data_IF_696452511508
#
_entry.id   IF_696452511508
#
_cell.length_a   1.000
_cell.length_b   1.000
_cell.length_c   1.000
_cell.angle_alpha   90.00
_cell.angle_beta   90.00
_cell.angle_gamma   90.00
#
_symmetry.space_group_name_H-M   'P 1'
#
loop_
_entity.id
_entity.type
_entity.pdbx_description
1 polymer ?
#
# COMPACT_ATOMS: atom_id res chain seq x y z
N UNK A 1 3.52 12.72 -22.79
CA UNK A 1 3.25 11.45 -22.00
C UNK A 1 3.60 10.58 -23.23
N UNK A 2 4.29 9.60 -23.49
CA UNK A 2 4.08 8.81 -25.33
C UNK A 2 3.88 7.17 -24.02
N UNK A 3 3.85 6.20 -25.58
CA UNK A 3 3.77 4.69 -25.28
C UNK A 3 5.00 4.17 -24.72
N UNK A 4 6.52 4.88 -25.04
CA UNK A 4 7.12 4.26 -24.55
C UNK A 4 7.31 4.69 -23.28
N UNK A 5 6.72 5.85 -22.48
CA UNK A 5 7.17 6.40 -21.26
C UNK A 5 6.23 5.37 -20.44
N UNK A 6 4.98 5.54 -21.20
CA UNK A 6 4.11 3.66 -20.16
C UNK A 6 5.17 2.65 -20.34
N UNK A 7 4.99 2.12 -20.94
CA UNK A 7 5.65 1.08 -20.93
C UNK A 7 7.43 0.91 -20.31
N UNK A 8 7.99 2.02 -19.92
CA UNK A 8 9.48 2.17 -19.17
C UNK A 8 8.77 1.78 -17.95
N UNK A 9 7.79 2.98 -17.44
CA UNK A 9 7.26 3.21 -16.16
C UNK A 9 6.77 1.71 -15.99
N UNK A 10 6.01 0.89 -16.64
CA UNK A 10 5.61 -0.44 -16.19
C UNK A 10 6.75 -1.26 -15.87
N UNK A 11 7.98 -1.24 -16.62
CA UNK A 11 9.15 -1.55 -16.32
C UNK A 11 9.80 -1.66 -15.18
N UNK A 12 9.62 -0.36 -14.65
CA UNK A 12 10.28 0.39 -13.77
C UNK A 12 9.39 -0.18 -12.50
N UNK A 13 8.09 -0.17 -12.36
CA UNK A 13 7.52 -0.77 -11.48
C UNK A 13 7.42 -2.12 -10.82
N UNK A 14 7.73 -2.95 -12.26
CA UNK A 14 7.84 -4.27 -12.33
C UNK A 14 9.17 -4.53 -11.45
N UNK A 15 10.05 -3.95 -12.04
CA UNK A 15 11.13 -4.14 -11.32
C UNK A 15 12.05 -4.02 -10.49
N UNK A 16 10.37 -3.25 -9.36
CA UNK A 16 10.71 -3.26 -7.97
C UNK A 16 9.71 -3.87 -6.77
N UNK A 17 9.25 -5.38 -7.66
CA UNK A 17 8.67 -6.79 -7.10
C UNK A 17 7.68 -6.11 -6.87
N UNK A 18 7.03 -5.25 -7.41
CA UNK A 18 5.06 -5.13 -7.72
C UNK A 18 4.73 -5.94 -9.19
N UNK A 19 4.31 -7.09 -8.72
CA UNK A 19 3.27 -7.83 -9.62
C UNK A 19 2.36 -6.88 -10.88
N UNK A 20 2.62 -6.77 -12.11
CA UNK A 20 2.07 -5.97 -13.07
C UNK A 20 1.36 -7.48 -14.00
N UNK A 21 0.20 -7.36 -14.62
CA UNK A 21 -0.35 -8.45 -15.47
C UNK A 21 -1.00 -7.25 -16.66
N UNK A 22 -0.87 -8.32 -17.63
CA UNK A 22 -1.58 -7.43 -18.63
C UNK A 22 -2.28 -8.55 -19.37
N UNK A 23 -3.66 -7.83 -19.75
CA UNK A 23 -5.14 -8.86 -20.86
C UNK A 23 -5.55 -8.56 -21.87
N UNK A 24 -5.23 -8.97 -22.66
CA UNK A 24 -5.31 -8.64 -24.29
C UNK A 24 -6.61 -9.15 -24.01
N UNK A 25 -7.74 -8.07 -25.18
CA UNK A 25 -9.41 -8.45 -25.32
C UNK A 25 -10.36 -7.32 -25.02
N UNK A 26 -11.75 -7.34 -25.35
CA UNK A 26 -12.44 -6.06 -24.92
C UNK A 26 -12.32 -5.98 -22.98
N UNK A 27 -11.94 -5.11 -22.50
CA UNK A 27 -12.02 -5.32 -21.05
C UNK A 27 -10.44 -5.67 -20.24
N UNK A 28 -9.90 -5.74 -21.75
CA UNK A 28 -8.11 -5.66 -21.22
C UNK A 28 -7.44 -4.47 -21.01
N UNK A 29 -6.45 -4.56 -20.34
CA UNK A 29 -5.78 -3.47 -20.16
C UNK A 29 -4.41 -3.95 -19.21
N UNK A 30 -3.67 -2.90 -18.45
CA UNK A 30 -2.62 -3.49 -17.39
C UNK A 30 -2.74 -2.72 -15.96
N UNK A 31 -2.93 -3.85 -15.22
CA UNK A 31 -3.35 -3.94 -13.80
C UNK A 31 -2.12 -4.40 -13.12
N UNK A 32 -2.33 -3.67 -11.78
CA UNK A 32 -1.81 -4.23 -10.66
C UNK A 32 -2.19 -5.85 -10.27
N UNK A 33 -1.51 -6.79 -9.64
CA UNK A 33 -1.87 -7.74 -8.58
C UNK A 33 -3.18 -7.28 -7.63
N UNK A 34 -4.16 -7.57 -7.98
CA UNK A 34 -5.17 -7.10 -6.77
C UNK A 34 -5.03 -7.55 -5.27
N UNK A 35 -4.68 -6.38 -4.38
CA UNK A 35 -4.96 -7.32 -2.98
C UNK A 35 -3.20 -7.23 -2.39
N UNK A 36 -2.35 -6.83 -3.52
CA UNK A 36 -0.79 -6.93 -3.41
C UNK A 36 -0.59 -5.81 -2.13
N UNK A 37 -0.10 -6.38 -0.91
CA UNK A 37 0.38 -6.02 0.54
C UNK A 37 1.82 -5.26 0.01
N UNK A 38 2.01 -4.62 0.37
CA UNK A 38 3.45 -3.83 0.60
C UNK A 38 4.21 -4.10 1.32
N UNK A 39 5.29 -5.38 1.65
CA UNK A 39 6.07 -5.89 2.33
C UNK A 39 6.36 -4.78 3.26
N UNK A 40 6.27 -4.35 4.91
CA UNK A 40 6.37 -3.82 5.81
C UNK A 40 8.10 -3.84 5.88
N UNK A 41 8.56 -4.70 5.43
CA UNK A 41 10.06 -5.14 5.46
C UNK A 41 11.20 -4.14 3.94
N UNK A 42 10.45 -3.72 2.92
CA UNK A 42 11.02 -2.81 2.48
C UNK A 42 11.08 -1.43 2.35
N UNK A 43 10.72 -1.06 3.79
CA UNK A 43 10.42 0.42 4.00
C UNK A 43 11.68 0.62 5.25
N UNK A 44 12.94 1.53 4.67
CA UNK A 44 13.65 2.02 6.05
C UNK A 44 12.57 2.50 7.31
N UNK A 45 13.07 2.48 8.57
CA UNK A 45 12.13 3.42 9.57
C UNK A 45 11.44 4.73 9.08
N UNK A 46 12.63 5.54 8.61
CA UNK A 46 12.59 6.85 8.15
C UNK A 46 11.75 7.37 7.03
N UNK A 47 11.92 6.41 6.24
CA UNK A 47 10.60 6.04 4.95
C UNK A 47 9.45 6.10 5.31
N UNK A 48 9.04 5.47 6.55
CA UNK A 48 7.72 4.67 7.07
C UNK A 48 7.34 6.51 7.98
N UNK A 49 8.45 6.78 8.50
CA UNK A 49 8.14 8.43 9.10
C UNK A 49 7.70 8.97 8.37
N UNK A 50 8.54 9.19 7.18
CA UNK A 50 7.69 10.23 6.05
C UNK A 50 6.56 9.84 5.44
N UNK A 51 5.95 8.20 4.84
CA UNK A 51 5.01 8.21 5.15
C UNK A 51 3.63 8.56 5.69
N UNK A 52 4.34 8.16 7.08
CA UNK A 52 3.21 8.80 7.74
C UNK A 52 3.05 9.95 8.23
N UNK A 53 3.79 10.56 8.27
CA UNK A 53 3.42 12.44 8.27
C UNK A 53 2.98 13.10 6.92
N UNK A 54 2.93 12.46 5.70
CA UNK A 54 2.98 12.99 4.48
C UNK A 54 0.93 12.42 4.66
N UNK A 55 0.78 10.89 5.34
CA UNK A 55 -0.59 10.75 5.48
C UNK A 55 -1.00 11.80 6.10
N UNK A 56 -0.51 11.78 7.43
CA UNK A 56 -1.34 12.72 8.56
C UNK A 56 -1.42 13.57 7.79
N UNK A 57 -0.42 14.47 6.79
CA UNK A 57 -0.86 15.92 6.29
C UNK A 57 -1.96 15.69 5.32
N UNK A 58 -2.48 14.60 4.68
CA UNK A 58 -3.39 14.50 4.10
C UNK A 58 -4.83 14.45 4.81
N UNK A 59 -4.71 13.25 5.63
CA UNK A 59 -5.70 13.41 6.40
C UNK A 59 -6.41 14.37 7.10
N UNK A 60 -5.36 15.22 7.88
CA UNK A 60 -5.53 16.59 8.35
C UNK A 60 -6.34 17.77 7.15
N UNK A 61 -6.18 17.58 6.12
CA UNK A 61 -7.06 18.15 4.86
C UNK A 61 -7.81 17.38 4.55
N UNK A 62 -8.23 16.27 4.72
CA UNK A 62 -9.33 15.42 4.08
C UNK A 62 -10.54 14.81 5.54
N UNK A 63 -11.14 15.78 5.89
CA UNK A 63 -11.90 15.25 7.31
C UNK A 63 -13.12 14.38 7.37
N UNK A 64 -13.29 13.48 6.24
CA UNK A 64 -14.23 12.27 6.31
C UNK A 64 -13.95 10.94 5.93
N UNK A 65 -12.18 10.60 6.37
CA UNK A 65 -12.06 9.07 5.91
C UNK A 65 -10.74 8.88 6.80
N UNK A 66 -10.74 9.19 7.65
CA UNK A 66 -9.40 9.37 8.44
C UNK A 66 -9.26 8.03 9.42
N UNK A 67 -10.09 7.48 9.74
CA UNK A 67 -10.14 6.23 10.66
C UNK A 67 -10.20 4.74 9.87
N UNK A 68 -10.53 4.83 9.07
CA UNK A 68 -10.36 3.70 7.99
C UNK A 68 -8.93 3.71 7.33
N UNK A 69 -8.55 4.56 7.13
CA UNK A 69 -7.15 4.29 6.16
C UNK A 69 -6.07 4.05 7.62
N UNK A 70 -5.95 4.61 8.81
CA UNK A 70 -5.09 4.32 9.81
C UNK A 70 -5.98 3.02 10.56
N UNK A 71 -6.61 2.26 9.75
CA UNK A 71 -7.05 0.99 10.43
C UNK A 71 -6.30 -0.57 9.45
N UNK A 72 -6.66 0.29 8.23
CA UNK A 72 -6.19 -0.49 6.84
C UNK A 72 -4.46 -0.60 6.91
N UNK A 73 -3.68 0.69 7.65
CA UNK A 73 -2.85 0.77 8.08
C UNK A 73 -1.90 -0.53 9.00
N UNK A 74 -3.00 -0.52 10.22
CA UNK A 74 -2.53 -1.32 11.42
C UNK A 74 -2.78 -2.85 11.06
N UNK A 75 -3.70 -3.18 9.97
CA UNK A 75 -3.85 -4.33 9.65
C UNK A 75 -3.01 -4.50 8.78
N UNK A 76 -1.89 -3.87 7.88
CA UNK A 76 -0.82 -4.20 7.36
C UNK A 76 0.60 -3.99 8.19
N UNK A 77 0.47 -3.81 9.12
CA UNK A 77 1.40 -3.35 10.51
C UNK A 77 2.16 -4.57 11.63
N UNK A 78 0.55 -5.45 11.61
CA UNK A 78 0.80 -6.04 12.81
C UNK A 78 -0.63 -7.42 13.13
N UNK A 79 0.25 -8.70 12.43
CA UNK A 79 0.11 -9.79 13.37
C UNK A 79 1.19 -9.97 14.48
N UNK A 80 1.00 -9.40 15.57
CA UNK A 80 1.68 -9.29 16.76
C UNK A 80 0.72 -8.31 18.18
N UNK A 81 -0.33 -8.63 18.05
CA UNK A 81 -1.05 -8.05 19.50
C UNK A 81 -1.30 -9.80 19.58
N UNK A 82 -0.23 -10.22 21.18
CA UNK A 82 0.07 -11.08 21.51
C UNK A 82 -1.57 -10.54 22.48
N UNK A 83 -2.63 -11.94 22.82
CA UNK A 83 -3.70 -11.58 23.68
C UNK A 83 -3.52 -10.80 24.85
N UNK A 84 -4.19 -10.20 25.41
CA UNK A 84 -5.10 -9.82 26.77
C UNK A 84 -6.14 -10.89 26.75
N UNK A 85 -5.07 -12.04 27.16
CA UNK A 85 -6.61 -13.14 28.41
C UNK A 85 -5.90 -12.51 29.30
N UNK A 86 -5.80 -12.05 30.74
CA UNK A 86 -6.61 -12.89 31.53
C UNK A 86 -7.93 -11.72 32.48
N UNK A 87 -9.52 -11.75 32.02
CA UNK A 87 -10.32 -12.90 33.50
C UNK A 87 -8.65 -13.03 34.98
N UNK A 88 -9.61 -12.14 35.77
CA UNK A 88 -10.50 -12.77 36.75
C UNK A 88 -10.55 -12.04 37.87
N UNK A 89 -12.04 -11.61 38.29
CA UNK A 89 -12.36 -11.67 39.65
C UNK A 89 -11.78 -11.12 40.41
#
# INVERSE_FOLDING_TARGET
>A
MSVRTIYRDIDIISSMGIPVYAMQGKGGGITLLDNFLLVQSLLSTKEKEQILTALQGIIATEQNNSDKLLTEYFKIGGSETRGFKNEEN
#
